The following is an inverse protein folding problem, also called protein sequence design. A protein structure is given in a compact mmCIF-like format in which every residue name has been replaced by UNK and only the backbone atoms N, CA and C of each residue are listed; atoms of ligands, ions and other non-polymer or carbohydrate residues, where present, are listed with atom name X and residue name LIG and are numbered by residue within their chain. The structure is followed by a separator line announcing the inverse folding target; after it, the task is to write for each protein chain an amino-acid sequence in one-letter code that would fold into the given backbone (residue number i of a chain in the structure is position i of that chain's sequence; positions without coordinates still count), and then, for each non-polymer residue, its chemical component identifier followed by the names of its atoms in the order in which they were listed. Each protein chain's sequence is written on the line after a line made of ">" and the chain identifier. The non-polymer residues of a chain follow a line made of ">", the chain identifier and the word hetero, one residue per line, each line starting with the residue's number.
data_IF_912041527819
#
_entry.id   IF_912041527819
#
_cell.length_a   1.000
_cell.length_b   1.000
_cell.length_c   1.000
_cell.angle_alpha   90.00
_cell.angle_beta   90.00
_cell.angle_gamma   90.00
#
_symmetry.space_group_name_H-M   'P 1'
#
loop_
_entity.id
_entity.type
_entity.pdbx_description
1 polymer ?
#
# COMPACT_ATOMS: atom_id res chain seq x y z
N UNK A 1 17.57 -6.91 2.35
CA UNK A 1 16.55 -5.91 2.55
C UNK A 1 15.57 -5.88 3.56
N UNK A 2 15.12 -5.64 4.33
CA UNK A 2 14.07 -5.93 5.32
C UNK A 2 12.84 -5.40 4.47
N UNK A 3 11.75 -5.90 5.51
CA UNK A 3 10.46 -5.20 5.31
C UNK A 3 10.09 -3.66 5.69
N UNK A 4 11.08 -3.75 6.56
CA UNK A 4 10.75 -2.12 7.01
C UNK A 4 11.08 -1.27 5.89
N UNK A 5 11.61 -1.36 4.73
CA UNK A 5 12.19 -1.12 3.39
C UNK A 5 11.50 -0.49 3.08
N UNK A 6 9.90 -1.42 2.89
CA UNK A 6 9.16 -1.06 2.24
C UNK A 6 7.77 -0.80 2.78
N UNK A 7 8.02 -0.40 3.90
CA UNK A 7 6.89 0.35 4.90
C UNK A 7 6.69 1.83 4.51
N UNK A 8 5.43 2.22 4.02
CA UNK A 8 5.48 3.63 3.62
C UNK A 8 3.73 3.91 3.96
N UNK A 9 4.04 5.47 4.59
CA UNK A 9 2.74 6.16 5.02
C UNK A 9 2.18 7.42 4.13
N UNK A 10 1.21 7.19 3.53
CA UNK A 10 0.79 7.67 2.56
C UNK A 10 -0.57 8.70 3.24
N UNK A 11 -0.68 10.54 3.09
CA UNK A 11 -1.42 10.89 3.85
C UNK A 11 -2.77 11.39 2.81
N UNK A 12 -2.70 11.00 1.67
CA UNK A 12 -3.57 11.68 0.79
C UNK A 12 -3.04 10.37 -0.95
N UNK A 13 -4.60 10.32 -1.16
CA UNK A 13 -4.65 10.09 -2.27
C UNK A 13 -3.33 10.08 -3.47
N UNK A 14 -3.09 11.12 -4.04
CA UNK A 14 -2.08 11.56 -4.71
C UNK A 14 -0.99 11.37 -4.27
N UNK A 15 -0.39 11.32 -3.36
CA UNK A 15 1.13 10.90 -3.21
C UNK A 15 1.02 8.80 -3.18
N UNK A 16 0.04 8.60 -3.08
CA UNK A 16 -0.08 7.08 -3.49
C UNK A 16 -0.09 6.79 -4.70
N UNK A 17 -1.03 7.32 -5.56
CA UNK A 17 -0.63 6.96 -7.07
C UNK A 17 0.49 7.70 -7.65
N UNK A 18 1.27 8.17 -7.05
CA UNK A 18 2.26 9.06 -7.81
C UNK A 18 3.55 7.47 -7.48
N UNK A 19 3.28 7.28 -5.83
CA UNK A 19 4.38 6.25 -5.73
C UNK A 19 4.16 5.01 -6.40
N UNK A 20 2.62 4.51 -6.81
CA UNK A 20 2.72 3.95 -7.94
C UNK A 20 2.84 3.93 -9.61
N UNK A 21 2.29 4.91 -9.75
CA UNK A 21 3.56 5.62 -10.95
C UNK A 21 4.45 5.03 -11.11
N UNK A 22 5.55 5.45 -9.80
CA UNK A 22 7.00 5.79 -10.46
C UNK A 22 7.41 4.11 -10.34
N UNK A 23 6.41 3.40 -9.67
CA UNK A 23 7.09 1.95 -8.89
C UNK A 23 6.60 0.86 -9.35
N UNK A 24 5.08 0.79 -10.00
CA UNK A 24 4.69 0.12 -10.38
C UNK A 24 4.97 -1.75 -11.06
N UNK A 25 6.37 -1.05 -11.48
CA UNK A 25 6.68 -1.66 -12.73
C UNK A 25 7.84 -2.55 -12.39
N UNK A 26 8.45 -1.88 -11.29
CA UNK A 26 9.78 -1.72 -10.85
C UNK A 26 9.83 -2.45 -9.12
N UNK A 27 9.31 -2.32 -9.08
CA UNK A 27 8.61 -3.04 -7.31
C UNK A 27 8.01 -4.29 -7.14
N UNK A 28 8.03 -5.17 -6.04
CA UNK A 28 7.18 -6.41 -6.31
C UNK A 28 6.37 -6.40 -4.70
N UNK A 29 6.18 -5.14 -3.98
CA UNK A 29 5.42 -5.01 -2.89
C UNK A 29 5.74 -3.67 -2.08
N UNK A 30 4.67 -3.22 -1.76
CA UNK A 30 4.72 -2.75 -0.52
C UNK A 30 4.10 -2.49 0.67
N UNK A 31 4.49 -1.95 1.74
CA UNK A 31 3.86 -2.33 3.05
C UNK A 31 2.97 -0.89 2.99
N UNK A 32 1.82 -0.82 2.87
CA UNK A 32 0.95 0.62 3.46
C UNK A 32 0.77 0.71 4.74
N UNK A 33 0.93 1.66 5.73
CA UNK A 33 0.46 2.35 6.55
C UNK A 33 -0.82 2.91 6.91
N UNK A 34 -2.38 2.12 7.60
CA UNK A 34 -3.18 2.76 7.62
C UNK A 34 -3.34 2.95 9.24
N UNK A 35 -3.54 4.71 9.52
CA UNK A 35 -4.08 4.48 11.08
C UNK A 35 -5.16 4.09 11.55
N UNK A 36 -5.25 3.17 12.94
CA UNK A 36 -6.45 2.78 13.20
C UNK A 36 -7.24 4.17 13.36
N UNK A 37 -8.63 4.06 13.59
CA UNK A 37 -9.86 5.37 13.57
C UNK A 37 -9.07 6.04 15.01
N UNK A 38 -8.98 5.43 16.10
CA UNK A 38 -8.56 5.99 17.25
C UNK A 38 -7.49 6.79 17.64
N UNK A 39 -6.49 6.59 16.70
CA UNK A 39 -5.10 7.73 16.63
C UNK A 39 -5.33 8.65 15.78
N UNK A 40 -6.49 9.39 15.41
CA UNK A 40 -7.35 10.53 14.71
C UNK A 40 -6.14 10.75 13.48
N UNK A 41 -5.42 9.95 13.00
CA UNK A 41 -3.93 10.84 12.51
C UNK A 41 -4.78 10.66 10.71
N UNK A 42 -4.56 11.65 9.92
CA UNK A 42 -5.03 11.44 8.27
C UNK A 42 -4.43 10.43 7.65
N UNK A 43 -5.30 10.31 6.92
CA UNK A 43 -4.67 8.53 5.57
C UNK A 43 -5.82 8.76 4.76
N UNK A 44 -5.42 7.66 3.44
CA UNK A 44 -6.61 7.20 2.66
C UNK A 44 -7.49 6.75 3.32
N UNK A 45 -8.51 6.43 3.00
CA UNK A 45 -9.92 5.06 3.61
C UNK A 45 -8.84 4.10 2.57
N UNK A 46 -9.07 2.84 3.37
CA UNK A 46 -9.02 1.44 2.85
C UNK A 46 -9.40 1.59 1.16
N UNK A 47 -10.91 1.54 1.07
CA UNK A 47 -11.32 1.47 -0.23
C UNK A 47 -10.47 2.77 -1.86
N UNK A 48 -10.21 3.60 -1.24
CA UNK A 48 -9.72 4.72 -1.90
C UNK A 48 -8.00 4.02 -2.28
N UNK A 49 -7.39 3.42 -1.56
CA UNK A 49 -6.58 2.78 -1.44
C UNK A 49 -6.59 1.65 -2.66
N UNK A 50 -7.42 0.83 -2.29
CA UNK A 50 -6.97 -0.70 -3.17
C UNK A 50 -7.67 0.04 -4.70
N UNK A 51 -8.23 1.21 -4.68
CA UNK A 51 -9.16 1.57 -6.10
C UNK A 51 -7.99 2.38 -6.77
N UNK A 52 -6.82 2.97 -6.03
CA UNK A 52 -5.49 3.33 -6.84
C UNK A 52 -4.70 2.41 -7.59
N UNK A 53 -4.54 1.12 -6.38
CA UNK A 53 -3.53 0.03 -6.84
C UNK A 53 -4.27 -0.73 -8.12
N UNK A 54 -5.46 -0.74 -7.89
CA UNK A 54 -6.40 -1.82 -9.04
C UNK A 54 -5.90 -1.12 -10.22
N UNK A 55 -6.04 0.26 -10.50
CA UNK A 55 -5.42 1.26 -11.72
C UNK A 55 -4.20 0.76 -12.17
N UNK A 56 -3.65 0.37 -11.48
CA UNK A 56 -1.92 -0.38 -11.70
C UNK A 56 -1.09 -1.58 -11.91
N UNK A 57 -2.99 -2.40 -11.60
CA UNK A 57 -3.05 -4.14 -11.85
C UNK A 57 -2.32 -4.19 -10.20
N UNK A 58 -2.56 -3.54 -9.33
CA UNK A 58 -1.77 -4.27 -8.04
C UNK A 58 -3.17 -4.48 -6.96
N UNK A 59 -3.12 -5.64 -6.04
CA UNK A 59 -4.55 -6.08 -5.03
C UNK A 59 -3.74 -5.68 -3.89
N UNK A 60 -4.88 -6.06 -3.01
CA UNK A 60 -3.88 -5.83 -1.69
C UNK A 60 -3.88 -7.27 -1.11
N UNK A 61 -2.82 -7.86 -0.56
CA UNK A 61 -2.50 -9.10 0.36
C UNK A 61 -2.48 -9.35 1.48
N UNK A 62 -1.98 -9.29 2.26
CA UNK A 62 -1.74 -9.52 2.97
C UNK A 62 -2.24 -8.16 4.64
N UNK A 63 -2.80 -8.22 5.85
CA UNK A 63 -2.80 -7.20 6.56
C UNK A 63 -2.09 -7.67 7.82
N UNK A 64 -1.44 -6.59 8.35
CA UNK A 64 -0.45 -6.98 9.48
C UNK A 64 -0.44 -6.20 10.61
N UNK A 65 -0.68 -6.06 12.32
CA UNK A 65 -0.32 -4.91 12.72
C UNK A 65 0.68 -5.06 13.04
N UNK A 66 1.05 -3.05 12.91
CA UNK A 66 2.24 -2.48 13.18
C UNK A 66 2.55 -2.37 14.14
N UNK A 67 1.55 -1.63 15.09
CA UNK A 67 1.69 -1.21 16.83
C UNK A 67 0.31 -1.08 16.95
N UNK A 68 0.40 -0.56 18.17
CA UNK A 68 -0.87 -0.57 18.59
C UNK A 68 -1.89 0.83 18.46
N UNK A 69 -1.24 1.81 17.30
CA UNK A 69 -2.20 3.10 16.37
C UNK A 69 -2.16 2.58 14.84
N UNK A 70 -1.57 1.85 14.42
CA UNK A 70 -1.08 1.49 12.94
C UNK A 70 -1.25 -0.24 12.40
N UNK A 71 -1.45 -0.13 11.21
CA UNK A 71 -1.62 -1.34 10.85
C UNK A 71 -1.08 -1.71 9.55
N UNK A 72 -0.62 -1.99 8.71
CA UNK A 72 0.14 -2.16 7.42
C UNK A 72 -0.19 -3.33 6.75
N UNK A 73 -0.69 -2.84 5.23
CA UNK A 73 -1.77 -3.62 4.48
C UNK A 73 -0.32 -3.78 3.14
N UNK A 74 -0.24 -5.02 2.81
CA UNK A 74 0.76 -5.44 1.68
C UNK A 74 -0.16 -5.20 0.48
N UNK A 75 0.74 -4.24 -0.53
CA UNK A 75 -0.06 -4.81 -2.04
C UNK A 75 0.74 -5.29 -2.64
N UNK A 76 0.82 -6.01 -3.48
CA UNK A 76 1.41 -6.84 -4.41
C UNK A 76 0.63 -6.37 -5.88
N UNK A 77 1.95 -6.81 -7.16
CA UNK A 77 1.21 -6.81 -8.78
C UNK A 77 0.14 -7.79 -8.91
N UNK A 78 -0.82 -7.85 -9.09
CA UNK A 78 -1.83 -8.70 -9.34
C UNK A 78 -1.25 -9.74 -10.01
N UNK A 79 -0.47 -9.86 -11.50
CA UNK A 79 0.24 -10.65 -12.14
C UNK A 79 1.46 -10.41 -12.26
N UNK A 80 2.04 -11.06 -11.14
CA UNK A 80 3.47 -10.68 -11.41
C UNK A 80 4.14 -11.42 -12.26
N UNK A 81 5.10 -10.68 -13.21
CA UNK A 81 5.48 -11.63 -14.23
C UNK A 81 4.71 -12.27 -15.22
N UNK A 82 3.80 -11.84 -15.17
CA UNK A 82 2.66 -12.75 -16.02
C UNK A 82 2.97 -14.00 -16.61
N UNK A 83 3.53 -14.78 -15.79
CA UNK A 83 4.42 -15.99 -16.63
C UNK A 83 3.02 -16.63 -17.15
N UNK A 84 3.40 -16.59 -17.96
CA UNK A 84 2.35 -17.49 -19.23
C UNK A 84 2.48 -16.77 -20.62
#
# INVERSE_FOLDING_TARGET
>A
MTTEDKIKYFENREDWRKWLMDNFETSSEIWFVFPYKSSGKKSILYNDAVEEALCFDWIDSTTKPLDKDHKIQRFTPRNPKSTY
#
